data_IF_821454043006
#
_entry.id   IF_821454043006
#
_cell.length_a   1.000
_cell.length_b   1.000
_cell.length_c   1.000
_cell.angle_alpha   90.00
_cell.angle_beta   90.00
_cell.angle_gamma   90.00
#
_symmetry.space_group_name_H-M   'P 1'
#
loop_
_entity.id
_entity.type
_entity.pdbx_description
1 polymer ?
#
# COMPACT_ATOMS: atom_id res chain seq x y z
N UNK A 1 -28.47 3.48 -31.91
CA UNK A 1 -27.70 4.89 -31.74
C UNK A 1 -27.83 5.01 -30.00
N UNK A 2 -28.81 5.03 -29.04
CA UNK A 2 -28.61 4.88 -28.25
C UNK A 2 -27.70 3.99 -27.05
N UNK A 3 -27.58 3.18 -27.37
CA UNK A 3 -26.56 1.98 -26.65
C UNK A 3 -24.76 2.43 -27.29
N UNK A 4 -24.71 2.80 -28.19
CA UNK A 4 -23.60 3.11 -29.02
C UNK A 4 -23.17 4.49 -27.63
N UNK A 5 -24.26 5.45 -27.96
CA UNK A 5 -24.19 6.76 -26.73
C UNK A 5 -23.37 6.36 -25.35
N UNK A 6 -24.36 5.80 -24.86
CA UNK A 6 -24.64 5.13 -23.53
C UNK A 6 -22.90 4.56 -23.25
N UNK A 7 -22.97 3.48 -24.22
CA UNK A 7 -21.57 2.78 -24.41
C UNK A 7 -20.04 3.79 -23.68
N UNK A 8 -20.68 4.69 -25.22
CA UNK A 8 -19.18 5.70 -25.34
C UNK A 8 -18.86 6.52 -23.88
N UNK A 9 -20.44 6.76 -23.48
CA UNK A 9 -20.65 8.22 -22.22
C UNK A 9 -19.94 7.20 -21.04
N UNK A 10 -20.12 5.99 -21.03
CA UNK A 10 -19.37 4.89 -19.99
C UNK A 10 -18.23 5.01 -19.76
N UNK A 11 -17.52 4.62 -21.30
CA UNK A 11 -16.47 4.65 -21.18
C UNK A 11 -15.05 6.11 -21.14
N UNK A 12 -15.69 6.68 -21.29
CA UNK A 12 -14.95 7.99 -21.39
C UNK A 12 -15.50 8.71 -19.69
N UNK A 13 -16.29 7.96 -18.51
CA UNK A 13 -16.23 8.52 -17.06
C UNK A 13 -15.13 7.66 -16.88
N UNK A 14 -14.98 6.54 -17.08
CA UNK A 14 -14.15 5.45 -16.42
C UNK A 14 -12.76 5.34 -17.30
N UNK A 15 -12.72 6.49 -18.47
CA UNK A 15 -11.12 6.82 -18.64
C UNK A 15 -10.25 7.44 -17.33
N UNK A 16 -9.03 6.70 -17.69
CA UNK A 16 -8.04 7.18 -16.20
C UNK A 16 -6.72 7.12 -17.40
N UNK A 17 -6.05 7.63 -16.79
CA UNK A 17 -4.65 7.98 -17.31
C UNK A 17 -3.87 6.79 -16.73
N UNK A 18 -2.72 7.13 -17.60
CA UNK A 18 -1.88 5.75 -17.06
C UNK A 18 -1.09 6.03 -15.80
N UNK A 19 -1.07 7.19 -15.69
CA UNK A 19 -0.70 7.16 -13.88
C UNK A 19 -1.48 7.06 -13.02
N UNK A 20 -2.96 6.11 -13.13
CA UNK A 20 -3.78 5.63 -12.46
C UNK A 20 -3.01 3.99 -11.85
N UNK A 21 -2.25 3.35 -12.56
CA UNK A 21 -1.17 2.52 -11.99
C UNK A 21 -0.24 2.94 -10.77
N UNK A 22 0.16 3.70 -10.18
CA UNK A 22 1.34 4.81 -9.96
C UNK A 22 0.93 4.42 -8.58
N UNK A 23 -1.23 4.32 -8.62
CA UNK A 23 -1.28 3.58 -7.16
C UNK A 23 -0.55 2.52 -7.08
N UNK A 24 -0.22 1.40 -7.67
CA UNK A 24 0.33 0.16 -7.22
C UNK A 24 1.46 -0.04 -6.12
N UNK A 25 2.50 1.17 -6.51
CA UNK A 25 3.82 1.65 -5.62
C UNK A 25 3.20 2.06 -4.45
N UNK A 26 2.18 2.73 -4.17
CA UNK A 26 1.34 3.22 -3.16
C UNK A 26 0.70 2.34 -2.19
N UNK A 27 -0.21 1.38 -2.87
CA UNK A 27 -0.70 0.46 -2.14
C UNK A 27 0.76 -0.85 -1.62
N UNK A 28 1.70 -1.22 -2.62
CA UNK A 28 3.06 -1.85 -1.98
C UNK A 28 3.24 -1.20 -0.15
N UNK A 29 3.05 0.07 -0.54
CA UNK A 29 3.41 0.73 1.11
C UNK A 29 4.30 0.41 1.73
N UNK A 30 5.06 0.07 2.89
CA UNK A 30 6.23 -0.49 3.50
C UNK A 30 7.27 -0.85 2.37
N UNK A 31 6.97 -1.70 1.59
CA UNK A 31 7.62 -2.75 0.60
C UNK A 31 7.91 -1.75 -0.89
N UNK A 32 7.77 0.00 -0.92
CA UNK A 32 7.36 -0.08 -2.27
C UNK A 32 8.54 0.35 -2.90
N UNK A 33 10.09 0.03 -2.34
CA UNK A 33 11.22 -0.10 -3.15
C UNK A 33 11.71 -0.87 -2.94
N UNK A 34 11.50 -2.41 -2.81
CA UNK A 34 11.20 -3.56 -3.26
C UNK A 34 10.41 -3.73 -4.40
N UNK A 35 9.18 -3.53 -4.47
CA UNK A 35 8.34 -3.30 -5.08
C UNK A 35 9.10 -2.57 -6.93
N UNK A 36 9.44 -1.82 -6.71
CA UNK A 36 10.09 -1.27 -7.39
C UNK A 36 11.61 -1.69 -7.95
N UNK A 37 12.34 -2.06 -7.20
CA UNK A 37 13.66 -3.13 -7.54
C UNK A 37 13.38 -4.39 -8.13
N UNK A 38 12.42 -5.08 -7.58
CA UNK A 38 11.79 -6.37 -8.66
C UNK A 38 11.58 -6.32 -9.42
N UNK A 39 10.71 -4.79 -10.61
CA UNK A 39 10.49 -4.96 -11.77
C UNK A 39 12.26 -4.83 -12.87
N UNK A 40 12.58 -3.85 -11.98
CA UNK A 40 14.13 -3.78 -12.72
C UNK A 40 15.35 -5.25 -12.48
N UNK A 41 14.86 -6.21 -11.70
CA UNK A 41 15.80 -7.00 -11.20
C UNK A 41 14.88 -8.51 -11.53
N UNK A 42 15.65 -8.99 -12.89
CA UNK A 42 15.69 -10.17 -13.80
C UNK A 42 15.97 -10.96 -12.84
N UNK A 43 15.17 -12.21 -12.40
CA UNK A 43 15.75 -13.65 -11.52
C UNK A 43 16.46 -14.67 -11.97
N UNK A 44 17.25 -15.02 -11.63
CA UNK A 44 18.21 -15.97 -11.89
C UNK A 44 17.66 -17.42 -12.63
N UNK A 45 16.64 -17.89 -11.45
CA UNK A 45 16.39 -19.54 -11.40
C UNK A 45 14.45 -19.09 -12.71
N UNK A 46 14.58 -20.01 -13.13
CA UNK A 46 13.39 -20.45 -14.50
C UNK A 46 12.31 -20.01 -13.73
N UNK A 47 11.84 -21.13 -12.69
CA UNK A 47 10.88 -20.84 -11.55
C UNK A 47 10.26 -19.06 -11.19
N UNK A 48 11.43 -18.32 -10.88
CA UNK A 48 10.95 -17.45 -10.95
C UNK A 48 10.68 -16.37 -10.94
N UNK A 49 11.48 -16.48 -12.34
CA UNK A 49 11.09 -15.73 -13.83
C UNK A 49 9.59 -15.64 -14.56
N UNK A 50 8.90 -17.12 -14.11
CA UNK A 50 7.75 -16.77 -14.55
C UNK A 50 6.81 -16.13 -13.64
N UNK A 51 6.94 -16.03 -12.82
CA UNK A 51 6.01 -14.88 -11.39
C UNK A 51 6.35 -13.20 -12.11
N UNK A 52 7.88 -13.30 -12.19
CA UNK A 52 8.39 -11.93 -12.79
C UNK A 52 7.84 -11.23 -13.82
N UNK A 53 7.71 -12.21 -14.87
CA UNK A 53 7.18 -11.99 -16.27
C UNK A 53 5.87 -11.91 -15.83
N UNK A 54 5.30 -12.54 -15.80
CA UNK A 54 3.89 -12.61 -15.23
C UNK A 54 3.29 -11.15 -14.70
N UNK A 55 4.16 -10.60 -13.51
CA UNK A 55 4.02 -9.12 -12.67
C UNK A 55 4.54 -7.82 -13.53
N UNK A 56 5.13 -8.12 -15.09
CA UNK A 56 5.85 -6.80 -15.53
C UNK A 56 4.72 -7.10 -17.03
N UNK A 57 4.54 -8.40 -17.18
CA UNK A 57 3.39 -8.58 -18.46
C UNK A 57 1.86 -7.85 -17.82
N UNK A 58 1.44 -8.27 -16.43
CA UNK A 58 0.18 -7.76 -16.35
C UNK A 58 0.73 -6.19 -15.94
N UNK A 59 1.68 -5.55 -15.36
CA UNK A 59 1.18 -4.04 -15.67
C UNK A 59 1.29 -3.18 -16.69
N UNK A 60 2.16 -4.41 -17.82
CA UNK A 60 2.00 -3.62 -19.29
C UNK A 60 0.67 -3.63 -19.86
N UNK A 61 -0.06 -4.70 -19.68
CA UNK A 61 -1.47 -4.75 -20.22
C UNK A 61 -2.34 -4.55 -19.33
N UNK A 62 -2.28 -4.08 -18.28
CA UNK A 62 -3.71 -3.22 -17.37
C UNK A 62 -2.59 -1.54 -17.93
N UNK A 63 -1.82 -1.88 -18.14
CA UNK A 63 -1.75 -0.03 -18.55
C UNK A 63 -2.00 0.23 -19.98
N UNK A 64 -2.38 -0.53 -20.74
CA UNK A 64 -2.84 -0.34 -22.47
C UNK A 64 -4.60 -0.28 -21.96
N UNK A 65 -5.23 -1.10 -21.00
CA UNK A 65 -6.35 -0.85 -20.96
C UNK A 65 -7.10 0.43 -20.45
N UNK A 66 -8.11 0.95 -21.18
CA UNK A 66 -8.26 2.20 -20.90
C UNK A 66 -9.36 2.45 -20.18
N UNK A 67 -10.36 1.18 -20.15
CA UNK A 67 -11.08 1.04 -18.71
C UNK A 67 -10.23 0.56 -17.01
N UNK A 68 -10.34 1.38 -16.28
CA UNK A 68 -9.10 1.14 -15.46
C UNK A 68 -10.21 1.10 -14.05
N UNK A 69 -10.27 0.20 -13.27
CA UNK A 69 -10.80 -0.53 -12.01
C UNK A 69 -9.21 -0.99 -10.89
N UNK A 70 -9.44 -0.35 -9.40
CA UNK A 70 -8.45 -1.02 -8.73
C UNK A 70 -8.80 -2.11 -8.76
N UNK A 71 -9.72 -3.01 -8.62
CA UNK A 71 -9.89 -4.00 -8.56
C UNK A 71 -9.28 -5.33 -9.42
N UNK A 72 -9.05 -4.59 -10.93
CA UNK A 72 -7.94 -5.00 -12.05
C UNK A 72 -6.20 -5.48 -11.81
N UNK A 73 -6.23 -4.68 -10.54
CA UNK A 73 -4.89 -4.92 -9.89
C UNK A 73 -4.20 -5.83 -9.19
N UNK A 74 -5.41 -6.57 -8.68
CA UNK A 74 -5.16 -7.69 -7.99
C UNK A 74 -4.23 -8.62 -8.12
N UNK A 75 -4.51 -9.32 -9.65
CA UNK A 75 -3.33 -9.97 -10.29
C UNK A 75 -1.90 -9.54 -10.51
N UNK A 76 -1.92 -8.31 -10.19
CA UNK A 76 0.02 -7.70 -10.06
C UNK A 76 -0.12 -7.83 -8.69
N UNK A 77 -0.54 -7.29 -7.82
CA UNK A 77 -0.38 -7.74 -5.92
C UNK A 77 0.05 -9.13 -5.57
N UNK A 78 -0.67 -10.04 -5.81
CA UNK A 78 0.10 -11.29 -6.14
C UNK A 78 1.26 -11.74 -6.45
N UNK A 79 1.11 -11.58 -7.91
CA UNK A 79 2.71 -12.21 -8.22
C UNK A 79 3.72 -11.28 -7.97
N UNK A 80 3.84 -9.55 -7.68
CA UNK A 80 4.46 -8.85 -6.96
C UNK A 80 4.86 -9.67 -5.64
N UNK A 81 4.01 -9.85 -4.70
CA UNK A 81 4.05 -9.99 -3.34
C UNK A 81 5.05 -11.54 -3.57
N UNK A 82 4.25 -12.28 -4.12
CA UNK A 82 5.27 -13.56 -4.55
C UNK A 82 6.69 -13.33 -4.69
N UNK A 83 7.45 -12.34 -5.81
CA UNK A 83 8.27 -11.93 -6.53
C UNK A 83 9.21 -11.38 -5.24
N UNK A 84 8.15 -10.42 -4.75
CA UNK A 84 9.25 -9.51 -3.63
C UNK A 84 9.75 -10.69 -2.53
N UNK A 85 8.66 -11.66 -2.38
CA UNK A 85 8.98 -12.83 -1.28
C UNK A 85 10.60 -13.60 -1.38
N UNK A 86 10.40 -14.24 -2.95
CA UNK A 86 11.42 -14.37 -3.42
C UNK A 86 13.01 -13.55 -3.11
N UNK A 87 12.48 -12.21 -3.41
CA UNK A 87 13.57 -11.53 -3.47
C UNK A 87 14.44 -11.01 -1.43
N UNK A 88 13.42 -11.42 -1.09
CA UNK A 88 13.53 -11.07 0.50
C UNK A 88 14.22 -12.96 1.25
N UNK A 89 13.99 -13.64 0.65
CA UNK A 89 14.67 -15.13 0.49
C UNK A 89 16.19 -15.11 0.38
N UNK A 90 16.10 -14.36 -1.01
CA UNK A 90 17.52 -14.24 -1.44
C UNK A 90 18.39 -13.70 -0.38
N UNK A 91 18.05 -12.65 0.14
CA UNK A 91 18.72 -11.28 0.97
C UNK A 91 18.66 -12.49 2.05
N UNK A 92 17.91 -13.02 2.63
CA UNK A 92 18.03 -14.03 3.80
C UNK A 92 19.05 -14.63 3.88
N UNK A 93 19.35 -15.34 2.72
CA UNK A 93 20.65 -16.35 2.48
C UNK A 93 22.20 -15.16 2.54
N UNK A 94 22.06 -14.15 2.45
CA UNK A 94 23.35 -13.83 1.91
C UNK A 94 24.05 -12.67 3.13
N UNK A 95 24.70 -12.96 3.05
CA UNK A 95 25.23 -11.82 4.37
C UNK A 95 25.56 -10.39 3.19
N UNK A 96 25.63 -8.85 4.46
CA UNK A 96 25.88 -8.15 3.67
C UNK A 96 26.96 -7.97 2.65
N UNK A 97 28.09 -8.62 3.23
CA UNK A 97 29.28 -8.64 2.50
C UNK A 97 29.15 -9.09 0.95
N UNK A 98 27.98 -9.82 0.81
CA UNK A 98 28.42 -10.20 -0.32
C UNK A 98 27.44 -9.86 -1.04
N UNK A 99 26.26 -8.83 -0.60
CA UNK A 99 25.60 -8.05 -1.74
C UNK A 99 25.90 -6.73 -2.95
N UNK A 100 25.89 -7.33 -3.64
CA UNK A 100 25.92 -5.94 -4.61
C UNK A 100 25.77 -4.79 -4.31
N UNK A 101 27.02 -3.46 -4.72
CA UNK A 101 26.55 -2.41 -4.32
C UNK A 101 25.14 -1.77 -5.04
N UNK A 102 24.60 -2.09 -6.12
CA UNK A 102 22.79 -1.48 -5.90
C UNK A 102 21.88 -2.33 -4.65
N UNK A 103 22.77 -3.43 -4.58
CA UNK A 103 21.37 -4.21 -3.36
C UNK A 103 21.47 -3.88 -1.83
N UNK A 104 22.83 -2.97 -1.70
CA UNK A 104 23.03 -2.60 -0.39
C UNK A 104 22.55 -0.92 -0.55
N UNK A 105 22.82 -0.10 -1.38
CA UNK A 105 21.68 0.84 -1.82
C UNK A 105 20.60 0.64 -1.81
N UNK A 106 20.04 -0.26 -2.38
CA UNK A 106 18.79 -0.63 -2.06
C UNK A 106 17.97 -0.42 -0.88
N UNK A 107 18.67 -1.87 0.02
CA UNK A 107 18.68 -1.75 1.37
C UNK A 107 19.03 -0.41 2.12
N UNK A 108 19.43 0.14 2.40
CA UNK A 108 19.60 1.93 2.59
C UNK A 108 18.37 2.94 2.47
N UNK A 109 18.34 2.87 1.14
CA UNK A 109 17.33 3.29 0.61
C UNK A 109 15.87 3.17 1.60
N UNK A 110 15.72 1.40 1.37
CA UNK A 110 14.19 1.16 1.91
C UNK A 110 14.35 1.56 3.53
N UNK A 111 15.81 1.58 4.24
CA UNK A 111 15.31 1.63 5.61
C UNK A 111 15.45 3.15 5.80
N UNK A 112 15.71 4.03 5.03
CA UNK A 112 15.25 5.46 5.25
C UNK A 112 13.90 5.48 4.76
N UNK A 113 13.57 4.64 3.99
CA UNK A 113 11.82 5.20 3.75
C UNK A 113 10.87 4.58 4.76
N UNK A 114 11.46 3.33 5.56
CA UNK A 114 11.20 3.18 6.38
C UNK A 114 10.77 3.88 8.07
N UNK A 115 11.63 4.62 8.20
CA UNK A 115 11.98 5.53 9.03
C UNK A 115 11.17 7.14 8.94
N UNK A 116 11.04 7.35 7.56
CA UNK A 116 9.92 8.46 7.34
C UNK A 116 9.10 8.12 7.66
N UNK A 117 8.42 6.62 6.78
CA UNK A 117 6.58 6.17 7.10
C UNK A 117 6.42 6.17 8.57
N UNK A 118 7.34 5.84 9.55
CA UNK A 118 6.94 5.71 11.12
C UNK A 118 6.87 7.00 11.52
N UNK A 119 8.12 8.28 11.02
CA UNK A 119 7.95 9.58 11.65
C UNK A 119 6.60 10.29 10.79
N UNK A 120 6.42 9.77 9.69
CA UNK A 120 5.23 10.44 9.36
C UNK A 120 3.80 9.91 9.94
N UNK A 121 4.11 8.67 10.75
CA UNK A 121 2.45 8.34 10.57
C UNK A 121 2.72 8.25 12.42
N UNK A 122 3.85 9.04 13.19
CA UNK A 122 3.59 9.45 14.59
C UNK A 122 3.26 11.33 14.59
N UNK A 123 3.73 11.89 13.74
CA UNK A 123 3.40 13.16 13.30
C UNK A 123 1.52 13.03 13.12
N UNK A 124 1.66 12.24 11.94
CA UNK A 124 -0.28 11.95 11.97
C UNK A 124 -0.90 11.47 13.36
N UNK A 125 -0.66 10.79 13.93
CA UNK A 125 -1.03 9.71 15.07
C UNK A 125 -1.52 11.31 16.08
N UNK A 126 -0.50 12.03 16.37
CA UNK A 126 -0.27 13.26 17.09
C UNK A 126 -1.38 14.07 16.86
N UNK A 127 -0.92 14.67 15.48
CA UNK A 127 -2.01 15.54 14.98
C UNK A 127 -3.75 15.20 15.07
N UNK A 128 -3.78 14.17 14.75
CA UNK A 128 -5.29 13.50 14.74
C UNK A 128 -5.84 12.98 16.03
N UNK A 129 -4.71 12.58 16.56
CA UNK A 129 -5.12 11.56 18.16
C UNK A 129 -4.72 13.25 19.19
N UNK A 130 -3.87 13.97 19.17
CA UNK A 130 -3.81 14.88 20.22
C UNK A 130 -4.33 16.26 20.17
N UNK A 131 -3.91 16.44 18.47
CA UNK A 131 -4.59 18.15 18.28
C UNK A 131 -6.48 17.87 18.15
N UNK A 132 -6.98 16.93 17.13
CA UNK A 132 -7.61 16.72 16.91
C UNK A 132 -8.83 16.30 17.59
N UNK A 133 -8.33 15.65 19.06
CA UNK A 133 -8.84 14.86 19.86
C UNK A 133 -9.66 13.78 19.58
N UNK A 134 -9.42 13.23 17.96
CA UNK A 134 -10.26 11.76 17.34
C UNK A 134 -10.02 10.49 17.88
N UNK A 135 -9.08 10.45 19.06
CA UNK A 135 -8.97 9.06 19.60
C UNK A 135 -8.44 9.29 21.12
N UNK A 136 -9.10 8.47 21.95
CA UNK A 136 -8.75 8.23 23.34
C UNK A 136 -7.65 8.66 23.76
N UNK A 137 -7.53 8.97 24.55
CA UNK A 137 -6.26 9.26 25.09
C UNK A 137 -4.97 8.35 25.68
N UNK A 138 -5.99 7.36 25.95
CA UNK A 138 -5.16 6.03 26.31
C UNK A 138 -4.78 5.46 25.21
N UNK A 139 -5.80 5.34 24.15
CA UNK A 139 -4.78 4.64 22.82
C UNK A 139 -3.92 5.48 22.28
N UNK A 140 -4.11 6.81 21.86
CA UNK A 140 -2.84 7.61 21.66
C UNK A 140 -1.81 7.44 22.43
N UNK A 141 -1.75 7.55 23.58
CA UNK A 141 -0.24 6.60 24.42
C UNK A 141 -0.09 5.52 24.11
N UNK A 142 -0.55 4.66 23.95
CA UNK A 142 -0.47 3.43 23.47
C UNK A 142 0.18 3.12 21.43
N UNK A 143 -0.40 3.75 20.84
CA UNK A 143 0.00 4.17 19.91
C UNK A 143 1.50 4.63 19.42
N UNK A 144 1.27 5.70 20.51
CA UNK A 144 2.71 6.59 20.73
C UNK A 144 3.94 5.93 20.92
N UNK A 145 3.80 4.80 22.51
CA UNK A 145 4.63 3.83 23.38
C UNK A 145 5.04 3.12 21.71
N UNK A 146 4.06 2.19 21.21
CA UNK A 146 4.39 1.45 20.42
C UNK A 146 5.50 2.37 18.91
N UNK A 147 5.03 3.58 18.68
CA UNK A 147 5.87 3.58 17.26
C UNK A 147 7.54 4.69 18.27
N UNK A 148 6.99 4.37 19.28
CA UNK A 148 8.73 4.89 19.99
C UNK A 148 9.62 3.83 20.40
N UNK A 149 9.01 2.65 20.65
CA UNK A 149 9.43 1.30 20.72
C UNK A 149 9.89 0.96 19.57
N UNK A 150 9.40 0.66 18.49
CA UNK A 150 9.60 0.29 17.36
C UNK A 150 11.19 1.22 16.77
N UNK A 151 10.83 2.79 16.96
CA UNK A 151 12.37 3.17 16.76
C UNK A 151 13.66 2.55 17.46
N UNK A 152 13.35 3.10 18.53
CA UNK A 152 14.37 2.35 19.42
C UNK A 152 15.00 1.36 18.93
N UNK A 153 14.03 0.20 18.74
CA UNK A 153 14.34 -1.59 18.54
C UNK A 153 15.07 -1.15 17.18
N UNK A 154 15.03 -0.08 16.25
CA UNK A 154 15.12 -0.11 14.72
C UNK A 154 16.74 0.47 14.92
N UNK A 155 16.74 1.40 15.86
CA UNK A 155 18.32 2.12 15.71
C UNK A 155 19.24 1.66 17.20
N UNK A 156 19.08 0.80 17.83
CA UNK A 156 19.54 0.01 18.79
C UNK A 156 19.84 -1.26 17.84
N UNK A 157 19.58 -1.71 17.31
CA UNK A 157 20.11 -2.62 16.10
C UNK A 157 20.29 -4.12 16.62
N UNK A 158 19.59 -4.72 16.69
CA UNK A 158 20.37 -6.57 16.67
C UNK A 158 21.68 -6.98 16.13
N UNK A 159 22.48 -6.48 16.93
CA UNK A 159 24.22 -7.19 16.64
C UNK A 159 24.05 -8.13 15.82
N UNK A 160 23.68 -9.31 16.38
CA UNK A 160 23.52 -10.58 15.60
C UNK A 160 22.71 -10.53 14.37
N UNK A 161 21.85 -9.77 14.23
CA UNK A 161 21.09 -10.03 12.95
C UNK A 161 21.85 -9.10 11.68
N UNK A 162 22.28 -9.94 10.09
CA UNK A 162 22.46 -9.47 9.14
C UNK A 162 21.43 -8.14 8.83
N UNK A 163 22.35 -7.09 8.46
CA UNK A 163 21.57 -5.79 8.15
C UNK A 163 20.08 -6.15 7.27
N UNK A 164 20.53 -7.20 6.01
CA UNK A 164 19.15 -7.22 5.15
C UNK A 164 18.19 -8.03 5.76
N UNK A 165 18.26 -9.02 6.45
CA UNK A 165 17.29 -9.76 7.88
C UNK A 165 16.42 -8.72 7.97
N UNK A 166 17.31 -7.17 8.58
CA UNK A 166 16.95 -6.83 9.84
C UNK A 166 15.80 -5.50 9.07
N UNK A 167 16.61 -5.18 7.85
CA UNK A 167 14.97 -4.30 6.67
C UNK A 167 14.46 -4.75 6.15
N UNK A 168 14.53 -6.66 6.34
CA UNK A 168 12.87 -6.85 6.02
C UNK A 168 11.92 -7.21 6.66
N UNK A 169 12.68 -7.73 8.01
CA UNK A 169 11.84 -7.82 9.20
C UNK A 169 11.25 -6.53 9.48
N UNK A 170 11.73 -5.62 9.96
CA UNK A 170 11.05 -3.87 9.89
C UNK A 170 10.42 -3.45 8.95
N UNK A 171 10.52 -3.53 7.41
CA UNK A 171 9.30 -3.40 6.70
C UNK A 171 8.14 -4.40 6.37
N UNK A 172 7.58 -5.80 7.26
CA UNK A 172 7.04 -6.32 7.50
C UNK A 172 6.31 -5.41 8.84
N UNK A 173 6.82 -5.34 9.89
CA UNK A 173 6.50 -4.86 11.29
C UNK A 173 5.91 -3.39 10.92
N UNK A 174 6.79 -2.65 10.22
CA UNK A 174 6.35 -0.99 10.08
C UNK A 174 4.79 -1.47 9.32
N UNK A 175 4.18 -2.41 8.16
CA UNK A 175 3.32 -2.42 7.78
C UNK A 175 2.07 -2.55 8.78
N UNK A 176 2.43 -3.17 9.61
CA UNK A 176 1.41 -3.98 10.64
C UNK A 176 1.15 -2.86 11.98
N UNK A 177 2.15 -1.65 12.08
CA UNK A 177 2.20 -1.18 12.97
C UNK A 177 1.52 0.29 12.53
N UNK A 178 1.94 0.42 10.94
CA UNK A 178 0.83 1.77 10.69
C UNK A 178 -0.50 1.56 10.74
N UNK A 179 -0.48 0.14 9.86
CA UNK A 179 -2.33 -0.35 9.59
C UNK A 179 -2.93 -0.59 11.08
N UNK A 180 -2.05 -0.89 11.95
CA UNK A 180 -2.55 -1.06 13.35
C UNK A 180 -3.22 0.41 13.99
N UNK A 181 -2.06 1.06 13.98
CA UNK A 181 -1.99 2.43 14.53
C UNK A 181 -2.93 3.10 13.92
N UNK A 182 -3.41 2.91 12.64
CA UNK A 182 -4.07 3.52 11.75
C UNK A 182 -5.92 2.92 11.25
N UNK A 183 -6.25 2.11 12.11
CA UNK A 183 -7.38 1.33 12.04
C UNK A 183 -8.49 2.25 12.89
N UNK A 184 -8.03 3.14 13.64
CA UNK A 184 -9.32 4.45 14.19
C UNK A 184 -9.54 5.32 13.41
N UNK A 185 -8.87 5.73 12.04
CA UNK A 185 -9.28 6.36 11.05
C UNK A 185 -10.73 5.87 10.79
N UNK A 186 -11.06 4.78 10.53
CA UNK A 186 -12.39 4.61 9.85
C UNK A 186 -14.10 4.63 11.26
N UNK A 187 -13.34 4.65 12.11
CA UNK A 187 -13.96 5.19 13.39
C UNK A 187 -14.35 6.60 13.80
N UNK A 188 -13.53 6.98 12.79
CA UNK A 188 -13.17 8.26 13.57
C UNK A 188 -14.45 9.24 12.82
N UNK A 189 -14.85 10.50 13.46
CA UNK A 189 -15.28 11.47 13.11
C UNK A 189 -15.34 12.23 11.48
N UNK A 190 -14.35 12.50 11.43
CA UNK A 190 -13.33 12.74 10.03
C UNK A 190 -13.77 12.32 9.28
N UNK A 191 -13.72 10.73 9.00
CA UNK A 191 -14.48 9.98 7.97
C UNK A 191 -15.46 9.54 8.25
N UNK A 192 -16.34 9.34 8.80
CA UNK A 192 -18.14 9.20 9.15
C UNK A 192 -18.42 10.58 8.69
N UNK A 193 -17.76 11.72 9.05
CA UNK A 193 -18.50 13.34 8.14
C UNK A 193 -18.53 13.25 6.98
N UNK A 194 -17.60 12.39 5.91
CA UNK A 194 -16.82 12.58 4.63
C UNK A 194 -17.56 11.26 4.26
N UNK A 195 -17.75 10.24 4.88
CA UNK A 195 -18.66 9.29 4.20
C UNK A 195 -20.06 9.62 3.95
N UNK A 196 -20.80 10.43 5.35
CA UNK A 196 -21.91 11.55 5.05
C UNK A 196 -22.17 12.22 4.19
N UNK A 197 -21.18 12.67 3.63
CA UNK A 197 -21.47 13.96 2.47
C UNK A 197 -21.26 12.98 1.39
N UNK A 198 -20.99 11.86 1.16
CA UNK A 198 -20.88 11.57 -0.29
C UNK A 198 -22.25 10.54 -0.38
N UNK A 199 -23.04 10.45 1.09
CA UNK A 199 -24.00 9.20 0.84
C UNK A 199 -25.36 10.26 0.80
N UNK A 200 -25.56 11.73 1.20
CA UNK A 200 -26.47 12.48 1.73
C UNK A 200 -26.92 12.80 -0.18
N UNK A 201 -26.25 13.51 -0.89
CA UNK A 201 -26.67 13.38 -2.22
C UNK A 201 -27.49 12.08 -2.76
N UNK A 202 -26.85 10.90 -2.45
CA UNK A 202 -27.53 9.69 -2.60
C UNK A 202 -28.77 9.43 -2.19
N UNK A 203 -28.85 9.55 -0.88
CA UNK A 203 -30.15 9.56 -0.23
C UNK A 203 -31.42 10.59 -0.45
N UNK A 204 -31.09 11.51 -1.17
CA UNK A 204 -31.56 12.35 -1.29
C UNK A 204 -32.39 12.83 -2.48
N UNK A 205 -31.67 11.78 -3.80
CA UNK A 205 -32.02 11.56 -5.01
C UNK A 205 -33.15 10.25 -4.86
N UNK A 206 -32.69 9.62 -4.03
CA UNK A 206 -33.27 8.21 -3.79
C UNK A 206 -34.74 8.52 -3.44
N UNK A 207 -34.89 9.76 -1.87
CA UNK A 207 -36.20 9.69 -1.77
C UNK A 207 -36.96 10.95 -2.86
N UNK A 208 -36.60 11.03 -3.43
CA UNK A 208 -37.09 11.90 -4.77
C UNK A 208 -37.84 11.11 -5.64
N UNK A 209 -36.85 9.60 -5.96
CA UNK A 209 -37.27 8.98 -6.73
C UNK A 209 -38.18 8.25 -6.36
N UNK A 210 -39.94 8.01 -6.57
CA UNK A 210 -40.93 7.36 -6.02
C UNK A 210 -40.43 5.75 -6.40
N UNK A 211 -39.40 5.25 -7.34
CA UNK A 211 -39.47 4.03 -7.78
C UNK A 211 -38.53 3.31 -6.75
N UNK A 212 -39.06 1.87 -6.57
CA UNK A 212 -38.36 1.09 -5.58
C UNK A 212 -36.83 0.50 -5.72
N UNK A 213 -36.16 0.68 -4.71
CA UNK A 213 -35.04 0.69 -4.72
C UNK A 213 -34.69 -0.87 -4.44
N UNK A 214 -34.84 -1.86 -5.68
CA UNK A 214 -33.65 -2.97 -5.06
C UNK A 214 -31.85 -2.31 -4.63
N UNK A 215 -31.78 -2.45 -3.52
CA UNK A 215 -30.38 -2.61 -3.30
C UNK A 215 -29.74 -3.78 -3.34
N UNK A 216 -29.35 -4.37 -4.64
CA UNK A 216 -27.81 -5.04 -4.74
C UNK A 216 -27.38 -4.83 -3.52
N UNK A 217 -26.70 -5.47 -2.33
CA UNK A 217 -26.18 -5.56 -1.87
C UNK A 217 -24.88 -6.34 -2.44
N UNK A 218 -23.83 -5.27 -2.66
CA UNK A 218 -22.52 -5.43 -3.24
C UNK A 218 -21.39 -5.30 -2.12
#
# INVERSE_FOLDING_TARGET
TIVKDEVSAWATKHHRSFIFYTDYFVYMGSWLFFSIFVIFKVPEKKEEKVFWLWTILSLIFISIIQMKKKRYGLPIYLTSSITIGQLCIYYFRKTYAELKKREKTLLIIQQLFLLFVIFASLIFLTYFGYVKKEISFGLFFLYAALHLLFLFLFAVGYTEISYAKRVIIFSGLTMLLVNFSSSWILESKFMQNNLLKFRMPIDEEILKSSAPIYSEAY
#
